data_IF_379447970107
#
_entry.id   IF_379447970107
#
_cell.length_a   1.000
_cell.length_b   1.000
_cell.length_c   1.000
_cell.angle_alpha   90.00
_cell.angle_beta   90.00
_cell.angle_gamma   90.00
#
_symmetry.space_group_name_H-M   'P 1'
#
loop_
_entity.id
_entity.type
_entity.pdbx_description
1 polymer ?
#
# COMPACT_ATOMS: atom_id res chain seq x y z
N UNK A 1 -0.87 -69.75 -39.42
CA UNK A 1 -0.06 -68.71 -39.45
C UNK A 1 -0.47 -68.37 -38.59
N UNK A 2 0.66 -68.02 -37.23
CA UNK A 2 1.83 -67.30 -37.28
C UNK A 2 1.62 -66.04 -38.41
N UNK A 3 1.80 -65.32 -37.95
CA UNK A 3 2.20 -64.59 -36.57
C UNK A 3 2.02 -63.10 -36.55
N UNK A 4 2.29 -62.25 -35.37
CA UNK A 4 3.08 -62.02 -34.66
C UNK A 4 2.87 -61.00 -33.14
N UNK A 5 4.24 -60.55 -32.92
CA UNK A 5 4.39 -59.99 -31.16
C UNK A 5 4.33 -58.41 -31.66
N UNK A 6 3.67 -57.52 -30.43
CA UNK A 6 4.76 -56.97 -29.67
C UNK A 6 4.11 -56.14 -28.51
N UNK A 7 5.44 -56.12 -27.29
CA UNK A 7 4.75 -55.77 -25.86
C UNK A 7 4.70 -53.89 -26.26
N UNK A 8 3.59 -53.64 -25.32
CA UNK A 8 3.88 -52.21 -24.88
C UNK A 8 3.45 -52.20 -23.06
N UNK A 9 4.25 -51.42 -22.67
CA UNK A 9 4.01 -51.65 -21.13
C UNK A 9 4.70 -50.59 -20.04
N UNK A 10 3.17 -50.08 -19.53
CA UNK A 10 3.42 -49.52 -18.33
C UNK A 10 1.71 -49.64 -17.47
N UNK A 11 2.60 -49.42 -16.24
CA UNK A 11 1.67 -49.41 -15.29
C UNK A 11 1.33 -48.33 -14.10
N UNK A 12 0.45 -48.39 -13.30
CA UNK A 12 0.02 -47.17 -13.11
C UNK A 12 0.58 -45.92 -12.30
N UNK A 13 -0.54 -44.83 -12.13
CA UNK A 13 0.09 -43.55 -11.82
C UNK A 13 -0.75 -42.21 -11.42
N UNK A 14 -1.48 -42.98 -10.12
CA UNK A 14 -1.90 -41.43 -9.15
C UNK A 14 -2.82 -40.75 -9.73
N UNK A 15 -4.00 -40.71 -9.48
CA UNK A 15 -5.01 -39.47 -9.18
C UNK A 15 -4.31 -38.05 -8.10
N UNK A 16 -4.00 -36.83 -8.49
CA UNK A 16 -3.59 -36.01 -7.59
C UNK A 16 -4.64 -34.62 -8.61
N UNK A 17 -5.59 -34.05 -8.21
CA UNK A 17 -5.35 -32.98 -7.31
C UNK A 17 -5.57 -31.94 -7.27
N UNK A 18 -6.69 -31.62 -7.06
CA UNK A 18 -6.90 -29.71 -7.69
C UNK A 18 -6.21 -28.90 -6.96
N UNK A 19 -6.07 -27.52 -7.23
CA UNK A 19 -5.25 -26.36 -7.02
C UNK A 19 -4.29 -25.69 -7.02
N UNK A 20 -3.86 -24.28 -7.31
CA UNK A 20 -2.58 -23.75 -7.49
C UNK A 20 -1.49 -24.21 -8.19
N UNK A 21 -0.50 -23.28 -8.80
CA UNK A 21 -0.35 -21.73 -8.20
C UNK A 21 0.11 -20.80 -9.22
N UNK A 22 -0.48 -19.62 -9.09
CA UNK A 22 -0.42 -18.54 -9.91
C UNK A 22 0.66 -18.21 -10.69
N UNK A 23 0.63 -17.51 -12.34
CA UNK A 23 1.55 -17.30 -13.25
C UNK A 23 2.42 -16.10 -12.79
N UNK A 24 3.26 -15.74 -12.80
CA UNK A 24 4.23 -14.67 -13.11
C UNK A 24 3.55 -13.45 -13.29
N UNK A 25 2.84 -12.71 -13.17
CA UNK A 25 2.55 -11.36 -13.21
C UNK A 25 3.42 -10.19 -12.20
N UNK A 26 4.36 -10.70 -11.80
CA UNK A 26 5.14 -10.06 -10.82
C UNK A 26 5.76 -9.13 -11.93
N UNK A 27 4.86 -8.41 -12.81
CA UNK A 27 5.28 -7.36 -13.38
C UNK A 27 4.56 -6.25 -13.30
N UNK A 28 2.98 -6.73 -13.13
CA UNK A 28 1.64 -5.92 -13.07
C UNK A 28 1.82 -5.07 -11.82
N UNK A 29 2.36 -4.28 -11.18
CA UNK A 29 2.25 -2.97 -10.34
C UNK A 29 3.72 -1.99 -9.95
N UNK A 30 3.66 -1.73 -10.67
CA UNK A 30 4.40 -0.24 -10.89
C UNK A 30 3.29 0.61 -10.46
N UNK A 31 3.12 0.48 -9.41
CA UNK A 31 1.82 1.14 -9.21
C UNK A 31 2.02 2.99 -9.28
N UNK A 32 1.13 3.58 -9.72
CA UNK A 32 1.32 5.17 -9.51
C UNK A 32 1.69 5.85 -7.83
N UNK A 33 2.21 4.54 -6.78
CA UNK A 33 3.13 5.58 -5.74
C UNK A 33 3.98 6.19 -5.83
N UNK A 34 4.07 7.42 -6.05
CA UNK A 34 4.52 8.69 -5.83
C UNK A 34 5.30 8.80 -4.20
N UNK A 35 6.28 8.11 -5.01
CA UNK A 35 7.95 7.90 -3.36
C UNK A 35 7.56 9.23 -2.65
N UNK A 36 8.19 8.45 -1.47
CA UNK A 36 8.48 9.93 0.01
C UNK A 36 9.30 11.08 -0.47
N UNK A 37 10.32 10.65 -1.64
CA UNK A 37 11.04 11.53 -2.24
C UNK A 37 9.95 12.85 -2.99
N UNK A 38 9.15 12.67 -3.41
CA UNK A 38 7.92 13.22 -4.08
C UNK A 38 7.17 14.46 -2.63
N UNK A 39 6.77 13.86 -1.85
CA UNK A 39 6.57 14.56 -0.11
C UNK A 39 7.36 15.48 -0.12
N UNK A 40 6.47 16.97 -0.60
CA UNK A 40 6.85 18.10 -0.42
C UNK A 40 7.46 18.11 1.75
N UNK A 41 8.65 18.20 1.96
CA UNK A 41 8.97 18.41 3.15
C UNK A 41 7.64 19.29 3.88
N UNK A 42 7.41 19.13 4.86
CA UNK A 42 6.19 19.87 5.54
C UNK A 42 6.87 21.00 6.67
N UNK A 43 7.08 22.08 6.98
CA UNK A 43 7.07 23.37 7.47
C UNK A 43 7.25 23.38 8.65
N UNK A 44 7.84 23.87 9.45
CA UNK A 44 8.19 24.04 11.48
C UNK A 44 7.82 25.24 11.86
N UNK A 45 7.27 25.31 12.67
CA UNK A 45 6.57 26.40 13.51
C UNK A 45 5.41 26.57 13.45
N UNK A 46 4.81 27.44 14.42
CA UNK A 46 3.21 27.61 14.81
C UNK A 46 2.03 27.35 13.42
N UNK A 47 2.38 27.84 12.48
CA UNK A 47 1.81 27.37 11.02
C UNK A 47 1.25 28.88 10.54
N UNK A 48 0.90 28.62 9.84
CA UNK A 48 -0.51 29.86 8.81
C UNK A 48 -1.44 30.45 8.88
N UNK A 49 -1.88 29.44 9.89
CA UNK A 49 -3.45 29.64 10.03
C UNK A 49 -3.60 30.11 11.89
N UNK A 50 -4.53 30.52 11.94
CA UNK A 50 -5.25 30.48 13.72
C UNK A 50 -5.43 29.31 13.80
N UNK A 51 -5.55 28.57 15.73
CA UNK A 51 -5.83 27.36 15.67
C UNK A 51 -7.87 27.74 15.70
N UNK A 52 -8.41 28.71 15.54
CA UNK A 52 -9.57 28.52 15.33
C UNK A 52 -10.09 28.36 13.79
N UNK A 53 -9.45 28.99 13.27
CA UNK A 53 -9.03 28.59 11.92
C UNK A 53 -9.06 27.03 10.73
N UNK A 54 -8.88 26.14 11.43
CA UNK A 54 -8.44 24.85 11.70
C UNK A 54 -9.65 24.19 11.37
N UNK A 55 -9.77 23.12 10.19
CA UNK A 55 -10.27 21.88 10.52
C UNK A 55 -10.59 21.33 11.64
N UNK A 56 -11.58 21.21 12.25
CA UNK A 56 -11.85 20.77 14.11
C UNK A 56 -11.63 19.40 13.80
N UNK A 57 -11.14 18.46 12.37
CA UNK A 57 -10.79 17.17 12.62
C UNK A 57 -9.32 17.48 11.72
N UNK A 58 -8.36 16.48 13.29
CA UNK A 58 -7.21 16.37 13.35
C UNK A 58 -6.84 15.18 12.72
N UNK A 59 -7.24 14.30 13.31
CA UNK A 59 -7.12 12.61 13.13
C UNK A 59 -7.40 12.29 12.32
N UNK A 60 -7.12 11.08 11.27
CA UNK A 60 -7.93 10.40 10.49
C UNK A 60 -8.73 9.20 10.59
N UNK A 61 -9.81 9.14 10.51
CA UNK A 61 -10.43 8.00 11.21
C UNK A 61 -9.86 6.50 10.81
N UNK A 62 -9.97 5.28 11.43
CA UNK A 62 -9.53 3.89 10.73
C UNK A 62 -10.08 3.97 9.29
N UNK A 63 -11.56 4.43 8.82
CA UNK A 63 -11.62 4.18 7.75
C UNK A 63 -10.93 4.71 6.23
N UNK A 64 -10.62 6.30 6.88
CA UNK A 64 -9.60 6.90 6.18
C UNK A 64 -8.54 6.25 5.37
N UNK A 65 -7.89 6.03 6.74
CA UNK A 65 -6.43 5.36 6.70
C UNK A 65 -6.69 3.80 5.90
N UNK A 66 -7.82 3.36 5.72
CA UNK A 66 -8.31 2.12 5.23
C UNK A 66 -8.23 2.72 3.76
N UNK A 67 -9.17 3.57 3.19
CA UNK A 67 -8.73 4.29 1.59
C UNK A 67 -7.60 4.51 1.39
N UNK A 68 -6.46 5.23 2.70
CA UNK A 68 -5.43 5.82 1.75
C UNK A 68 -4.38 4.45 1.24
N UNK A 69 -4.48 3.57 2.07
CA UNK A 69 -3.76 2.40 2.14
C UNK A 69 -4.40 1.84 1.04
N UNK A 70 -5.49 1.42 0.37
CA UNK A 70 -6.49 1.06 -1.06
C UNK A 70 -5.81 1.59 -1.89
N UNK A 71 -5.52 2.80 -1.57
CA UNK A 71 -5.28 3.67 -3.04
C UNK A 71 -3.83 3.78 -3.15
N UNK A 72 -3.16 2.94 -2.26
CA UNK A 72 -1.95 3.44 -2.26
C UNK A 72 -1.25 1.55 -2.24
N UNK A 73 -2.09 1.09 -3.07
CA UNK A 73 -1.98 -0.76 -3.27
C UNK A 73 -1.35 -1.24 -2.09
N UNK A 74 -1.97 -1.00 -0.88
CA UNK A 74 -0.90 -1.89 0.74
C UNK A 74 -0.03 -1.60 0.64
N UNK A 75 0.63 -0.66 0.41
CA UNK A 75 2.21 0.03 0.00
C UNK A 75 2.36 1.23 0.84
N UNK A 76 3.20 1.71 1.45
CA UNK A 76 4.06 2.94 2.58
C UNK A 76 4.23 3.22 1.36
N UNK A 77 3.52 4.61 0.87
CA UNK A 77 4.15 5.92 0.27
C UNK A 77 5.82 6.11 0.67
N UNK A 78 6.08 5.81 1.87
CA UNK A 78 7.36 6.24 2.91
C UNK A 78 8.74 5.26 2.32
N UNK A 79 8.14 4.20 1.80
CA UNK A 79 9.47 2.82 1.80
C UNK A 79 8.79 2.50 0.97
N UNK A 80 8.02 2.10 -0.24
CA UNK A 80 7.35 0.81 -0.28
C UNK A 80 7.13 -0.09 -0.10
N UNK A 81 7.51 -0.81 1.13
CA UNK A 81 6.86 -1.78 1.76
C UNK A 81 5.20 -2.38 1.74
N UNK A 82 4.58 -3.46 1.59
CA UNK A 82 3.71 -3.11 2.12
C UNK A 82 3.00 -3.21 3.45
N UNK A 83 2.33 -2.61 4.08
CA UNK A 83 1.66 -2.72 5.60
C UNK A 83 0.27 -2.74 5.62
N UNK A 84 -0.01 -3.14 7.22
CA UNK A 84 -1.05 -3.32 7.78
C UNK A 84 -1.86 -1.89 7.74
N UNK A 85 -2.98 -1.83 8.30
CA UNK A 85 -3.75 -0.16 8.39
C UNK A 85 -3.07 -0.17 9.89
N UNK A 86 -2.93 -1.01 10.80
CA UNK A 86 -2.07 -0.21 12.45
C UNK A 86 -0.95 0.16 12.11
N UNK A 87 -0.48 -0.44 11.19
CA UNK A 87 1.24 0.07 11.04
C UNK A 87 0.95 1.70 10.33
N UNK A 88 -0.01 2.20 9.21
CA UNK A 88 -0.27 2.87 9.25
C UNK A 88 -0.86 4.43 9.40
N UNK A 89 -0.27 5.65 9.49
CA UNK A 89 -0.59 6.90 9.66
C UNK A 89 -1.09 7.93 8.81
N UNK A 90 -2.33 8.56 8.90
CA UNK A 90 -2.71 9.67 8.00
C UNK A 90 -1.62 10.55 8.16
N UNK A 91 -1.05 11.16 7.22
CA UNK A 91 0.07 12.73 7.31
C UNK A 91 -0.27 13.27 6.43
N UNK A 92 -1.18 14.54 6.57
CA UNK A 92 -1.17 15.52 6.24
C UNK A 92 -0.28 16.20 4.83
N UNK A 93 -0.44 15.93 3.75
CA UNK A 93 0.49 17.07 2.56
C UNK A 93 1.16 18.61 2.91
N UNK A 94 -0.62 19.05 2.96
CA UNK A 94 -0.59 20.99 3.85
C UNK A 94 -0.95 20.13 5.22
N UNK A 95 0.14 20.71 6.00
CA UNK A 95 0.04 20.53 7.52
C UNK A 95 -1.10 21.06 7.72
N UNK A 96 -2.10 20.21 8.66
CA UNK A 96 -3.43 21.08 9.60
C UNK A 96 -2.81 22.61 10.42
N UNK A 97 -1.71 22.43 10.34
CA UNK A 97 -1.25 23.82 10.87
C UNK A 97 -1.57 25.00 10.32
N UNK A 98 -1.04 25.04 9.01
CA UNK A 98 -1.06 25.51 7.70
C UNK A 98 -2.68 26.11 6.84
N UNK A 99 -3.77 25.30 7.51
CA UNK A 99 -4.97 25.11 6.84
C UNK A 99 -5.25 24.12 6.28
N UNK A 100 -3.99 23.08 6.42
CA UNK A 100 -4.84 21.58 5.68
C UNK A 100 -5.67 21.06 5.96
N UNK A 101 -6.85 20.37 5.54
CA UNK A 101 -7.84 19.68 6.16
C UNK A 101 -7.69 18.28 6.09
N UNK A 102 -8.30 17.62 6.80
CA UNK A 102 -8.53 16.05 7.13
C UNK A 102 -9.12 15.42 6.06
N UNK A 103 -8.69 15.52 4.64
CA UNK A 103 -9.46 14.88 3.65
C UNK A 103 -8.60 13.90 2.87
N UNK A 104 -9.32 12.88 2.03
CA UNK A 104 -8.72 11.99 1.08
C UNK A 104 -7.58 12.73 0.16
N UNK A 105 -7.60 13.63 -0.03
CA UNK A 105 -6.62 14.39 -1.05
C UNK A 105 -5.54 15.27 -0.28
N UNK A 106 -5.69 15.36 0.82
CA UNK A 106 -4.62 16.26 1.61
C UNK A 106 -3.71 14.89 2.39
N UNK A 107 -4.39 13.81 2.48
CA UNK A 107 -3.53 12.98 3.18
C UNK A 107 -2.93 11.72 2.71
N UNK A 108 -2.04 11.45 2.60
CA UNK A 108 -1.09 9.75 2.61
C UNK A 108 -0.96 9.39 4.08
N UNK A 109 -1.05 7.36 3.07
CA UNK A 109 -0.55 6.87 4.13
C UNK A 109 0.84 6.14 4.49
N UNK A 110 1.61 6.76 5.76
CA UNK A 110 2.59 6.52 6.04
C UNK A 110 3.19 5.52 7.13
N UNK A 111 4.32 4.79 7.49
CA UNK A 111 4.42 3.68 8.05
C UNK A 111 5.15 4.77 9.33
N UNK A 112 4.85 4.14 10.46
CA UNK A 112 5.34 5.44 11.88
C UNK A 112 6.76 5.65 10.80
N UNK A 113 7.98 4.96 10.80
CA UNK A 113 9.11 5.11 10.85
C UNK A 113 9.36 6.67 9.25
N UNK A 114 8.70 6.03 8.70
CA UNK A 114 8.99 7.46 7.11
C UNK A 114 7.78 8.44 7.48
N UNK A 115 6.36 8.39 8.79
CA UNK A 115 5.83 9.72 9.27
C UNK A 115 6.64 10.59 10.10
N UNK A 116 7.82 9.71 10.87
CA UNK A 116 8.84 10.46 11.90
C UNK A 116 9.64 10.99 10.82
N UNK A 117 10.50 10.46 9.98
CA UNK A 117 11.30 10.72 9.03
C UNK A 117 10.74 12.03 8.34
N UNK A 118 9.73 12.07 7.84
CA UNK A 118 9.45 13.70 6.75
C UNK A 118 9.88 15.12 7.84
N UNK A 119 8.93 14.89 9.08
CA UNK A 119 9.53 15.43 10.22
C UNK A 119 10.53 16.33 10.93
N UNK A 120 11.22 15.16 10.87
CA UNK A 120 12.65 15.25 11.39
C UNK A 120 13.74 16.41 11.03
#
# INVERSE_FOLDING_TARGET
MAIITTKGKAAPGIIKGEAGIINAETQIAKAEAKLLSDLPKPPKGKGSVLPADRDPARVYTKTQKTKMLEKQNGLCIGCGEAKTIDQIHGHHVIRHADGGATTMENGVGLCHTCHKQIHK
#
